data_IF_969680698690
#
_entry.id   IF_969680698690
#
_cell.length_a   1.000
_cell.length_b   1.000
_cell.length_c   1.000
_cell.angle_alpha   90.00
_cell.angle_beta   90.00
_cell.angle_gamma   90.00
#
_symmetry.space_group_name_H-M   'P 1'
#
loop_
_entity.id
_entity.type
_entity.pdbx_description
1 polymer ?
#
# COMPACT_ATOMS: atom_id res chain seq x y z
N UNK A 1 8.20 36.01 -6.68
CA UNK A 1 8.66 36.74 -5.37
C UNK A 1 8.57 35.69 -3.88
N UNK A 2 7.76 34.86 -3.49
CA UNK A 2 8.17 33.93 -2.58
C UNK A 2 8.83 32.91 -2.47
N UNK A 3 8.83 32.42 -3.53
CA UNK A 3 9.65 31.29 -3.82
C UNK A 3 11.29 31.72 -3.89
N UNK A 4 11.50 32.57 -4.19
CA UNK A 4 13.23 32.59 -4.33
C UNK A 4 13.75 33.57 -2.37
N UNK A 5 12.33 33.64 -1.74
CA UNK A 5 12.80 33.95 -0.41
C UNK A 5 12.68 33.06 -0.08
N UNK A 6 12.00 31.80 -0.03
CA UNK A 6 12.30 30.53 0.74
C UNK A 6 13.05 29.37 -0.24
N UNK A 7 14.28 30.08 -1.24
CA UNK A 7 15.23 29.23 -1.69
C UNK A 7 16.11 29.59 -0.99
N UNK A 8 16.58 31.39 -1.23
CA UNK A 8 16.92 31.92 -0.36
C UNK A 8 17.20 31.54 1.48
N UNK A 9 15.95 31.23 2.02
CA UNK A 9 15.73 30.87 3.23
C UNK A 9 16.28 29.82 4.04
N UNK A 10 16.86 28.58 2.88
CA UNK A 10 16.55 27.39 3.14
C UNK A 10 15.25 26.64 3.75
N UNK A 11 14.21 27.35 3.24
CA UNK A 11 12.93 26.71 4.13
C UNK A 11 12.18 25.80 3.18
N UNK A 12 11.41 24.85 3.89
CA UNK A 12 10.62 24.39 2.99
C UNK A 12 8.85 24.24 3.74
N UNK A 13 8.41 24.55 2.76
CA UNK A 13 6.55 24.46 2.86
C UNK A 13 6.34 23.18 2.15
N UNK A 14 5.60 22.21 2.69
CA UNK A 14 5.16 20.88 2.86
C UNK A 14 3.51 21.20 3.33
N UNK A 15 2.11 20.25 2.62
CA UNK A 15 1.02 20.05 2.88
C UNK A 15 1.46 18.94 3.88
N UNK A 16 0.37 19.30 5.15
CA UNK A 16 0.88 17.99 6.02
C UNK A 16 0.07 16.52 5.68
N UNK A 17 0.96 15.56 6.33
CA UNK A 17 -0.06 14.45 6.26
C UNK A 17 -1.48 14.52 7.42
N UNK A 18 -2.75 13.95 6.59
CA UNK A 18 -3.79 13.95 7.34
C UNK A 18 -4.42 15.16 8.23
N UNK A 19 -3.92 16.24 7.45
CA UNK A 19 -4.27 17.70 8.05
C UNK A 19 -4.60 18.34 7.24
N UNK A 20 -5.05 19.55 6.98
CA UNK A 20 -5.28 20.37 5.90
C UNK A 20 -4.53 21.68 6.53
N UNK A 21 -3.22 21.37 6.58
CA UNK A 21 -2.21 22.70 7.44
C UNK A 21 -0.93 22.37 6.52
N UNK A 22 -0.13 23.81 6.44
CA UNK A 22 1.43 23.53 6.62
C UNK A 22 1.97 23.18 7.09
N UNK A 23 3.34 22.71 6.46
CA UNK A 23 4.32 22.72 7.66
C UNK A 23 5.44 24.15 6.89
N UNK A 24 5.90 24.41 7.65
CA UNK A 24 7.02 25.17 7.59
C UNK A 24 8.43 24.91 8.22
N UNK A 25 9.27 24.24 8.06
CA UNK A 25 10.71 24.25 8.20
C UNK A 25 12.23 24.12 7.54
N UNK A 26 13.13 23.55 8.42
CA UNK A 26 14.33 23.52 7.57
C UNK A 26 14.31 22.67 6.45
N UNK A 27 15.33 23.31 4.96
CA UNK A 27 15.39 21.88 4.08
C UNK A 27 16.26 21.16 4.65
N UNK A 28 17.44 21.60 5.20
CA UNK A 28 18.28 20.39 5.67
C UNK A 28 17.60 19.54 6.31
N UNK A 29 16.47 19.67 7.41
CA UNK A 29 16.10 18.78 8.17
C UNK A 29 15.15 17.99 7.59
N UNK A 30 14.71 18.07 6.43
CA UNK A 30 13.79 17.89 5.11
C UNK A 30 14.40 16.40 4.93
N UNK A 31 15.48 16.87 4.25
CA UNK A 31 16.05 16.14 3.69
C UNK A 31 17.06 14.59 4.46
N UNK A 32 17.40 15.06 5.63
CA UNK A 32 18.18 14.30 6.43
C UNK A 32 16.89 13.50 7.05
N UNK A 33 16.39 13.89 7.30
CA UNK A 33 14.95 13.18 7.07
C UNK A 33 14.37 12.14 6.58
N UNK A 34 14.43 12.73 4.73
CA UNK A 34 14.08 11.58 3.87
C UNK A 34 15.39 10.39 4.05
N UNK A 35 16.39 11.22 3.91
CA UNK A 35 17.59 9.63 3.91
C UNK A 35 17.30 9.22 5.01
N UNK A 36 17.36 9.64 6.27
CA UNK A 36 17.06 8.62 7.69
C UNK A 36 15.81 7.52 7.10
N UNK A 37 14.47 8.15 6.57
CA UNK A 37 13.57 6.91 6.50
C UNK A 37 14.21 5.93 4.97
N UNK A 38 14.94 6.31 4.24
CA UNK A 38 15.11 5.30 3.06
C UNK A 38 16.14 4.52 3.76
N UNK A 39 17.15 5.03 4.91
CA UNK A 39 18.37 4.12 5.38
C UNK A 39 17.57 3.09 6.12
N UNK A 40 16.77 3.41 6.75
CA UNK A 40 15.76 3.01 7.96
C UNK A 40 15.32 1.73 7.61
N UNK A 41 14.17 2.21 6.87
CA UNK A 41 13.18 1.36 6.03
C UNK A 41 13.79 -0.05 4.65
N UNK A 42 15.13 0.32 4.53
CA UNK A 42 15.92 -0.05 3.24
C UNK A 42 15.14 -1.00 1.95
N UNK A 43 14.38 0.00 1.60
CA UNK A 43 13.42 -0.12 0.54
C UNK A 43 13.87 0.35 -0.82
N UNK A 44 14.52 1.00 -0.83
CA UNK A 44 15.09 1.72 -2.19
C UNK A 44 16.27 1.45 -2.16
N UNK A 45 16.99 0.81 -3.22
CA UNK A 45 18.33 0.90 -4.21
C UNK A 45 18.28 2.05 -4.90
N UNK A 46 19.32 2.66 -4.24
CA UNK A 46 19.88 3.84 -5.48
C UNK A 46 20.72 2.82 -6.85
N UNK A 47 20.21 3.84 -7.70
CA UNK A 47 21.09 3.08 -9.08
C UNK A 47 21.94 4.07 -10.07
N UNK A 48 21.83 5.23 -9.58
CA UNK A 48 22.72 6.19 -9.73
C UNK A 48 22.03 7.30 -11.13
N UNK A 49 22.68 7.57 -12.23
CA UNK A 49 21.95 8.96 -12.66
C UNK A 49 21.88 8.74 -13.75
N UNK A 50 21.42 7.15 -14.58
CA UNK A 50 21.41 6.65 -15.53
C UNK A 50 19.74 6.57 -15.76
N UNK A 51 18.79 6.79 -16.55
CA UNK A 51 18.01 7.03 -16.50
C UNK A 51 17.21 5.25 -16.88
N UNK A 52 15.85 4.63 -15.96
CA UNK A 52 15.78 3.51 -16.67
C UNK A 52 14.32 3.17 -17.16
N UNK A 53 13.65 4.74 -16.90
CA UNK A 53 12.13 4.95 -17.81
C UNK A 53 12.07 4.25 -19.26
N UNK A 54 13.15 4.42 -20.54
CA UNK A 54 13.29 3.42 -21.87
C UNK A 54 12.93 2.15 -21.53
N UNK A 55 14.12 1.16 -20.49
CA UNK A 55 14.70 0.24 -20.39
C UNK A 55 12.83 -0.46 -19.64
N UNK A 56 12.47 0.36 -19.11
CA UNK A 56 11.16 0.23 -18.03
C UNK A 56 10.06 -0.18 -19.26
N UNK A 57 10.02 0.89 -20.22
CA UNK A 57 8.86 1.03 -20.76
C UNK A 57 8.88 0.01 -21.91
N UNK A 58 10.15 -0.28 -22.59
CA UNK A 58 10.73 -1.31 -23.36
C UNK A 58 9.93 -2.85 -22.77
N UNK A 59 10.72 -3.07 -21.48
CA UNK A 59 9.87 -4.27 -20.77
C UNK A 59 8.63 -4.53 -20.33
N UNK A 60 7.97 -3.22 -20.01
CA UNK A 60 6.69 -3.30 -19.35
C UNK A 60 5.65 -3.55 -20.96
N UNK A 61 6.09 -2.73 -22.09
CA UNK A 61 5.08 -3.57 -23.24
C UNK A 61 5.91 -4.55 -23.62
N UNK A 62 6.87 -5.21 -23.65
CA UNK A 62 7.14 -6.68 -24.22
C UNK A 62 6.43 -7.55 -23.03
N UNK A 63 6.71 -7.80 -22.19
CA UNK A 63 5.66 -8.43 -21.09
C UNK A 63 4.45 -8.64 -21.49
N UNK A 64 3.49 -7.01 -22.05
CA UNK A 64 2.22 -7.25 -21.90
C UNK A 64 1.70 -8.05 -23.14
N UNK A 65 2.89 -7.70 -24.33
CA UNK A 65 2.42 -8.36 -26.23
C UNK A 65 2.59 -9.48 -25.80
N UNK A 66 3.76 -10.33 -25.09
CA UNK A 66 4.17 -11.91 -24.49
C UNK A 66 2.35 -12.12 -24.36
N UNK A 67 2.09 -11.82 -23.17
CA UNK A 67 0.39 -12.35 -22.65
C UNK A 67 -0.57 -11.92 -23.87
N UNK A 68 -0.65 -11.24 -24.73
CA UNK A 68 -1.46 -10.99 -25.65
C UNK A 68 -1.65 -11.67 -26.75
N UNK A 69 0.06 -11.61 -27.20
CA UNK A 69 0.09 -12.84 -28.46
C UNK A 69 0.09 -14.48 -27.98
N UNK A 70 0.50 -14.88 -27.06
CA UNK A 70 -0.11 -15.75 -25.99
C UNK A 70 -1.80 -16.37 -25.93
N UNK A 71 -2.21 -15.23 -26.30
CA UNK A 71 -3.71 -15.48 -25.46
C UNK A 71 -3.97 -15.51 -24.31
N UNK A 72 -2.93 -14.95 -23.37
CA UNK A 72 -3.47 -14.75 -21.96
C UNK A 72 -4.51 -13.56 -21.27
N UNK A 73 -4.29 -13.15 -22.60
CA UNK A 73 -5.42 -11.64 -22.38
C UNK A 73 -6.27 -11.38 -23.84
N UNK A 74 -7.04 -10.56 -23.53
CA UNK A 74 -7.74 -10.42 -25.03
C UNK A 74 -7.29 -9.18 -25.32
N UNK A 75 -6.94 -8.50 -26.48
CA UNK A 75 -7.08 -7.17 -27.33
C UNK A 75 -7.32 -6.04 -26.47
N UNK A 76 -8.79 -5.91 -25.94
CA UNK A 76 -9.10 -4.90 -25.37
C UNK A 76 -8.57 -4.89 -23.99
N UNK A 77 -8.09 -5.96 -23.23
CA UNK A 77 -6.91 -6.07 -22.07
C UNK A 77 -5.73 -5.30 -22.20
N UNK A 78 -4.87 -5.44 -23.92
CA UNK A 78 -3.93 -5.20 -23.87
C UNK A 78 -4.10 -3.86 -24.34
N UNK A 79 -4.94 -3.30 -25.20
CA UNK A 79 -5.25 -2.09 -25.31
C UNK A 79 -5.35 -1.18 -24.09
N UNK A 80 -5.98 -1.57 -23.23
CA UNK A 80 -6.33 -0.72 -21.91
C UNK A 80 -4.81 -0.84 -20.97
N UNK A 81 -4.36 -1.39 -21.25
CA UNK A 81 -2.84 -1.52 -20.11
C UNK A 81 -1.43 -1.07 -20.99
N UNK A 82 -1.46 -1.42 -22.28
CA UNK A 82 -0.03 -0.85 -22.82
C UNK A 82 0.37 0.47 -22.50
N UNK A 83 1.87 0.46 -22.82
CA UNK A 83 2.36 1.79 -21.99
C UNK A 83 2.69 2.77 -23.70
N UNK A 84 2.21 4.38 -23.87
CA UNK A 84 2.44 5.33 -24.42
C UNK A 84 3.55 5.38 -24.03
N UNK A 85 4.84 5.08 -24.81
CA UNK A 85 6.10 5.55 -25.00
C UNK A 85 6.37 7.71 -24.66
N UNK A 86 5.38 7.95 -25.36
CA UNK A 86 5.23 9.25 -25.57
C UNK A 86 5.15 9.94 -24.34
N UNK A 87 3.84 9.53 -23.63
CA UNK A 87 3.38 9.79 -22.59
C UNK A 87 4.02 9.59 -20.81
N UNK A 88 4.25 7.78 -21.28
CA UNK A 88 5.26 7.39 -19.88
C UNK A 88 6.53 8.40 -19.40
N UNK A 89 6.18 8.68 -17.69
CA UNK A 89 6.93 9.26 -16.87
C UNK A 89 7.73 8.25 -16.08
N UNK A 90 8.90 8.44 -15.47
CA UNK A 90 9.09 7.91 -13.78
C UNK A 90 8.47 8.49 -12.90
N UNK A 91 7.73 7.94 -11.80
CA UNK A 91 7.19 8.30 -10.52
C UNK A 91 8.32 9.07 -9.81
N UNK A 92 7.76 9.99 -9.10
CA UNK A 92 8.56 10.89 -8.25
C UNK A 92 8.30 10.98 -6.96
N UNK A 93 8.86 10.61 -6.51
CA UNK A 93 9.10 10.28 -4.70
C UNK A 93 9.37 12.09 -4.05
N UNK A 94 7.91 12.06 -3.32
CA UNK A 94 8.31 13.08 -2.11
C UNK A 94 7.95 12.44 -0.96
N UNK A 95 7.95 13.66 0.34
CA UNK A 95 7.46 13.40 1.56
C UNK A 95 6.68 14.10 1.85
N UNK A 96 5.36 13.60 2.98
CA UNK A 96 4.48 14.51 3.38
C UNK A 96 4.77 14.54 5.14
N UNK A 97 5.37 15.55 5.76
CA UNK A 97 5.14 15.85 6.97
C UNK A 97 3.58 15.43 8.04
N UNK A 98 4.37 14.31 8.72
CA UNK A 98 3.31 13.65 10.15
C UNK A 98 3.29 14.93 11.05
N UNK A 99 2.52 15.87 11.11
CA UNK A 99 3.26 16.97 11.96
C UNK A 99 2.21 16.76 13.37
N UNK A 100 1.19 15.74 12.96
CA UNK A 100 0.54 15.31 14.44
C UNK A 100 1.12 14.06 15.68
N UNK A 101 2.73 13.92 14.30
CA UNK A 101 2.81 12.75 15.74
C UNK A 101 4.02 13.72 15.89
N UNK A 102 4.91 12.99 17.02
CA UNK A 102 6.41 14.03 17.96
C UNK A 102 7.25 13.75 16.84
N UNK A 103 7.89 14.85 17.13
CA UNK A 103 9.29 14.93 15.82
C UNK A 103 9.01 15.21 14.63
N UNK A 104 7.60 14.98 13.94
CA UNK A 104 7.35 15.33 13.01
C UNK A 104 7.95 14.47 11.25
N UNK A 105 7.56 13.16 11.64
CA UNK A 105 8.63 12.26 10.93
C UNK A 105 7.94 12.37 9.46
N UNK A 106 8.23 11.83 8.61
CA UNK A 106 7.71 11.93 7.02
C UNK A 106 7.39 10.41 6.81
N UNK A 107 6.20 10.84 5.90
CA UNK A 107 5.42 9.58 5.29
C UNK A 107 6.10 9.94 3.74
N UNK A 108 6.65 8.78 2.73
CA UNK A 108 7.00 9.17 1.42
C UNK A 108 5.09 8.76 0.35
N UNK A 109 5.56 9.27 -0.43
CA UNK A 109 4.41 9.28 -1.35
C UNK A 109 4.86 9.32 -2.68
N UNK A 110 4.55 8.07 -3.60
CA UNK A 110 4.85 7.81 -4.74
C UNK A 110 3.86 8.28 -6.01
N UNK A 111 4.21 9.66 -6.26
CA UNK A 111 3.24 9.89 -7.60
C UNK A 111 4.09 9.41 -8.96
N UNK A 112 2.92 8.75 -9.34
CA UNK A 112 3.41 7.92 -10.67
C UNK A 112 2.18 7.39 -11.55
N UNK A 113 1.43 8.38 -11.95
CA UNK A 113 0.32 8.65 -12.68
C UNK A 113 0.18 8.07 -14.11
N UNK A 114 1.86 8.24 -14.57
CA UNK A 114 2.23 8.30 -15.84
C UNK A 114 3.56 6.88 -15.52
N UNK A 115 3.75 6.62 -14.51
CA UNK A 115 4.20 5.05 -14.82
C UNK A 115 4.00 4.15 -15.76
N UNK A 116 4.83 3.34 -16.20
CA UNK A 116 4.85 2.14 -16.86
C UNK A 116 3.69 0.51 -16.24
N UNK A 117 3.91 0.98 -14.99
CA UNK A 117 3.40 0.00 -14.36
C UNK A 117 1.57 0.42 -13.99
N UNK A 118 1.03 1.57 -14.14
CA UNK A 118 0.14 2.47 -13.57
C UNK A 118 -1.41 1.76 -14.53
N UNK A 119 -1.24 1.24 -15.47
CA UNK A 119 -2.05 1.11 -16.44
C UNK A 119 -2.58 -0.71 -15.69
N UNK A 120 -1.57 -1.48 -15.48
CA UNK A 120 -1.52 -2.72 -15.09
C UNK A 120 -2.01 -2.72 -13.52
N UNK A 121 -1.66 -1.71 -12.87
CA UNK A 121 -1.68 -1.61 -11.41
C UNK A 121 -3.23 -1.37 -11.04
N UNK A 122 -3.88 -0.09 -12.20
CA UNK A 122 -5.04 0.36 -11.53
C UNK A 122 -6.45 -0.86 -12.40
N UNK A 123 -6.04 -1.94 -13.27
CA UNK A 123 -6.33 -2.97 -13.98
C UNK A 123 -6.79 -4.08 -12.99
N UNK A 124 -5.49 -4.12 -12.85
CA UNK A 124 -5.35 -5.33 -11.47
C UNK A 124 -6.56 -5.10 -10.33
N UNK A 125 -6.12 -3.92 -9.52
CA UNK A 125 -6.75 -3.59 -8.47
C UNK A 125 -8.56 -3.67 -8.41
N UNK A 126 -8.61 -3.24 -9.50
CA UNK A 126 -10.57 -3.52 -9.84
C UNK A 126 -10.64 -4.74 -10.42
N UNK A 127 -9.74 -5.89 -10.38
CA UNK A 127 -9.85 -7.16 -10.93
C UNK A 127 -10.07 -7.99 -8.84
N UNK A 128 -8.96 -7.84 -8.20
CA UNK A 128 -8.83 -7.88 -7.01
C UNK A 128 -9.45 -7.37 -5.81
N UNK A 129 -9.68 -6.01 -5.91
CA UNK A 129 -10.95 -5.28 -4.80
C UNK A 129 -11.66 -6.28 -4.34
N UNK A 130 -12.38 -6.22 -5.38
CA UNK A 130 -13.99 -6.74 -4.57
C UNK A 130 -14.01 -8.28 -4.25
N UNK A 131 -12.84 -8.61 -4.69
CA UNK A 131 -12.63 -10.04 -4.20
C UNK A 131 -12.06 -10.22 -3.00
N UNK A 132 -11.41 -9.00 -2.54
CA UNK A 132 -10.86 -9.03 -0.90
C UNK A 132 -11.96 -8.23 -0.12
N UNK A 133 -12.85 -7.01 -0.59
CA UNK A 133 -14.09 -6.76 0.27
C UNK A 133 -15.28 -7.47 0.24
N UNK A 134 -15.26 -9.39 -0.34
CA UNK A 134 -16.37 -9.85 -0.40
C UNK A 134 -15.57 -11.14 1.07
N UNK A 135 -14.45 -11.32 0.88
CA UNK A 135 -13.77 -12.29 2.01
C UNK A 135 -13.24 -11.60 2.91
N UNK A 136 -12.88 -10.03 3.39
CA UNK A 136 -12.85 -9.81 4.56
C UNK A 136 -13.84 -8.94 5.15
N UNK A 137 -14.85 -8.72 4.63
CA UNK A 137 -16.20 -7.97 5.03
C UNK A 137 -16.28 -8.08 6.42
N UNK A 138 -16.33 -9.34 7.21
CA UNK A 138 -16.38 -9.40 8.87
C UNK A 138 -15.44 -8.94 9.50
N UNK A 139 -14.58 -8.97 9.14
CA UNK A 139 -13.20 -8.30 9.65
C UNK A 139 -12.75 -6.74 9.55
N UNK A 140 -12.80 -6.34 8.20
CA UNK A 140 -12.78 -5.08 8.03
C UNK A 140 -13.97 -3.64 7.76
N UNK A 141 -13.63 -2.84 8.23
CA UNK A 141 -14.36 -1.84 8.66
C UNK A 141 -13.98 -0.26 7.63
N UNK A 142 -14.93 -0.06 6.61
CA UNK A 142 -14.83 0.63 5.72
C UNK A 142 -14.76 2.72 6.67
N UNK A 143 -15.35 2.89 7.61
CA UNK A 143 -15.31 4.33 8.01
C UNK A 143 -15.85 4.23 9.44
N UNK A 144 -15.88 5.24 10.60
CA UNK A 144 -16.37 5.66 11.44
C UNK A 144 -17.34 4.88 12.23
N UNK A 145 -18.66 5.17 11.31
CA UNK A 145 -20.06 4.95 10.85
C UNK A 145 -20.78 3.80 11.44
N UNK A 146 -19.42 3.06 10.67
CA UNK A 146 -19.36 1.16 10.94
C UNK A 146 -19.39 0.76 11.52
N UNK A 147 -18.24 0.89 12.36
CA UNK A 147 -17.15 1.23 13.32
C UNK A 147 -18.21 0.85 14.96
N UNK A 148 -18.90 1.97 14.89
CA UNK A 148 -19.49 2.81 15.89
C UNK A 148 -20.52 1.61 15.83
N UNK A 149 -21.10 1.67 14.60
CA UNK A 149 -22.55 0.60 14.86
C UNK A 149 -22.16 -0.71 15.18
N UNK A 150 -21.13 -1.19 14.95
CA UNK A 150 -20.77 -2.64 15.35
C UNK A 150 -20.59 -2.55 16.42
N UNK A 151 -19.25 -1.84 16.89
CA UNK A 151 -19.38 -1.82 18.61
C UNK A 151 -20.85 -1.56 19.50
N UNK A 152 -21.76 -0.72 18.73
CA UNK A 152 -23.23 -0.65 19.90
C UNK A 152 -23.36 -2.05 19.37
N UNK A 153 -23.59 -2.60 18.79
CA UNK A 153 -24.78 -4.18 18.63
C UNK A 153 -23.83 -5.03 19.44
N UNK A 154 -22.26 -5.53 19.32
CA UNK A 154 -21.87 -6.01 20.01
C UNK A 154 -22.30 -5.74 21.85
N UNK A 155 -21.71 -4.51 22.02
CA UNK A 155 -21.48 -4.25 23.39
C UNK A 155 -22.96 -4.49 24.00
N UNK A 156 -24.51 -4.85 23.60
CA UNK A 156 -25.22 -5.26 24.47
C UNK A 156 -25.33 -6.46 24.78
N UNK A 157 -24.49 -7.39 24.34
CA UNK A 157 -24.75 -8.73 24.60
C UNK A 157 -23.18 -8.98 25.49
N UNK A 158 -22.10 -8.49 24.93
CA UNK A 158 -21.23 -9.16 24.84
C UNK A 158 -20.32 -7.73 26.17
N UNK A 159 -20.53 -6.23 25.71
CA UNK A 159 -19.23 -5.81 27.18
C UNK A 159 -19.78 -6.16 28.79
N UNK A 160 -18.77 -5.97 29.60
CA UNK A 160 -18.66 -6.29 30.36
C UNK A 160 -17.88 -5.26 31.02
N UNK A 161 -17.86 -5.15 32.67
CA UNK A 161 -16.56 -3.51 33.31
C UNK A 161 -15.62 -4.13 33.31
N UNK A 162 -15.02 -5.51 32.89
CA UNK A 162 -13.39 -5.83 32.20
C UNK A 162 -13.55 -6.23 30.98
N UNK A 163 -14.18 -5.57 30.13
CA UNK A 163 -13.76 -5.12 28.55
C UNK A 163 -13.17 -4.51 28.52
N UNK A 164 -11.69 -4.53 28.06
CA UNK A 164 -10.04 -3.83 27.51
C UNK A 164 -10.71 -3.11 26.27
N UNK A 165 -10.13 -2.07 25.54
CA UNK A 165 -9.86 -1.27 24.44
C UNK A 165 -8.51 -1.52 24.11
N UNK A 166 -8.15 -2.13 22.86
CA UNK A 166 -6.75 -2.00 22.39
C UNK A 166 -7.35 -1.72 20.93
N UNK A 167 -5.86 -1.10 20.97
CA UNK A 167 -5.70 -0.46 19.11
C UNK A 167 -3.96 -1.07 18.93
N UNK A 168 -3.87 -1.06 17.68
CA UNK A 168 -2.71 -1.45 17.08
C UNK A 168 -2.02 -0.48 15.95
N UNK A 169 -1.16 0.02 15.45
CA UNK A 169 -0.76 0.84 14.73
C UNK A 169 0.45 0.21 13.97
N UNK A 170 -0.17 -0.63 12.31
CA UNK A 170 1.00 -0.95 11.44
C UNK A 170 1.87 -0.44 10.85
N UNK A 171 3.14 -0.01 11.27
CA UNK A 171 4.66 0.81 11.00
C UNK A 171 4.71 0.75 9.37
N UNK A 172 4.69 1.33 8.72
CA UNK A 172 5.00 1.86 7.45
C UNK A 172 4.66 0.96 6.39
N UNK A 173 3.38 0.32 6.15
CA UNK A 173 2.76 -1.28 5.75
C UNK A 173 3.31 -1.31 4.41
N UNK A 174 2.36 -0.17 3.85
CA UNK A 174 3.04 -0.06 2.59
C UNK A 174 4.32 -0.41 1.87
N UNK A 175 5.28 0.29 3.02
CA UNK A 175 6.80 0.02 2.39
C UNK A 175 7.49 -1.14 2.90
N UNK A 176 6.41 -2.00 4.08
CA UNK A 176 7.15 -3.08 4.90
C UNK A 176 7.36 -4.32 4.50
N UNK A 177 5.67 -4.34 3.74
CA UNK A 177 5.40 -5.46 2.92
C UNK A 177 6.66 -6.31 2.47
N UNK A 178 7.21 -7.61 2.92
CA UNK A 178 7.58 -7.98 1.59
C UNK A 178 7.44 -8.67 0.40
N UNK A 179 7.54 -8.29 -0.64
CA UNK A 179 7.02 -7.79 -2.33
C UNK A 179 6.58 -9.41 -2.46
N UNK A 180 7.34 -10.58 -2.10
CA UNK A 180 6.58 -12.10 -2.74
C UNK A 180 5.72 -12.37 -1.33
N UNK A 181 5.51 -11.61 -0.20
CA UNK A 181 4.40 -12.07 0.48
C UNK A 181 3.57 -11.54 0.25
N UNK A 182 3.28 -10.18 -0.87
CA UNK A 182 2.15 -9.33 -1.19
C UNK A 182 1.58 -10.32 -1.75
N UNK A 183 2.51 -11.12 -3.35
CA UNK A 183 2.15 -11.85 -4.62
C UNK A 183 1.21 -12.88 -3.44
N UNK A 184 1.65 -13.71 -2.75
CA UNK A 184 1.43 -15.05 -2.08
C UNK A 184 0.02 -14.37 -1.53
N UNK A 185 0.12 -13.23 -0.72
CA UNK A 185 -1.40 -13.04 -0.38
C UNK A 185 -2.37 -12.82 -1.71
N UNK A 186 -2.13 -12.41 -2.56
CA UNK A 186 -2.93 -12.49 -3.70
C UNK A 186 -3.30 -13.84 -4.11
N UNK A 187 -2.53 -14.48 -4.13
CA UNK A 187 -2.17 -16.17 -4.59
C UNK A 187 -3.45 -17.19 -3.43
N UNK A 188 -3.53 -16.53 -2.05
CA UNK A 188 -4.24 -16.92 -1.10
C UNK A 188 -5.89 -16.04 -1.30
N UNK A 189 -5.69 -15.21 -1.48
CA UNK A 189 -6.88 -14.29 -1.77
C UNK A 189 -8.21 -15.14 -3.20
N UNK A 190 -7.53 -15.39 -4.67
CA UNK A 190 -7.93 -16.03 -5.57
C UNK A 190 -8.04 -17.79 -5.22
N UNK A 191 -7.37 -18.12 -4.35
CA UNK A 191 -7.84 -19.65 -4.04
C UNK A 191 -8.77 -19.52 -3.04
N UNK A 192 -9.08 -18.86 -2.12
CA UNK A 192 -10.00 -18.88 -1.04
C UNK A 192 -11.18 -18.15 -1.74
N UNK A 193 -11.28 -17.76 -2.87
CA UNK A 193 -12.56 -17.61 -3.90
C UNK A 193 -13.04 -18.65 -4.40
N UNK A 194 -11.80 -19.67 -4.80
CA UNK A 194 -12.78 -20.71 -5.49
C UNK A 194 -12.54 -20.49 -6.97
N UNK A 195 -11.61 -19.58 -7.18
CA UNK A 195 -11.89 -18.98 -9.12
C UNK A 195 -10.47 -19.43 -9.58
N UNK A 196 -10.39 -19.85 -10.80
CA UNK A 196 -9.67 -20.65 -11.47
C UNK A 196 -8.98 -19.18 -12.53
N UNK A 197 -9.53 -18.04 -13.07
CA UNK A 197 -9.93 -17.14 -13.51
C UNK A 197 -10.39 -16.03 -13.06
N UNK A 198 -10.02 -14.53 -13.35
CA UNK A 198 -11.29 -13.29 -13.20
C UNK A 198 -11.14 -12.92 -14.29
N UNK A 199 -12.03 -11.91 -14.54
CA UNK A 199 -12.23 -11.37 -16.40
C UNK A 199 -11.75 -11.90 -16.66
N UNK A 200 -11.68 -13.78 -17.42
CA UNK A 200 -10.99 -14.49 -18.64
C UNK A 200 -9.29 -14.48 -18.21
N UNK A 201 -8.58 -13.95 -17.19
CA UNK A 201 -7.24 -14.07 -17.43
C UNK A 201 -7.35 -14.63 -16.10
N UNK A 202 -6.73 -15.73 -16.27
CA UNK A 202 -5.88 -17.07 -15.29
C UNK A 202 -5.10 -16.45 -13.75
N UNK A 203 -5.43 -17.37 -13.06
CA UNK A 203 -4.70 -17.20 -11.77
C UNK A 203 -3.06 -16.46 -11.73
N UNK A 204 -2.24 -17.52 -12.61
CA UNK A 204 -1.35 -17.67 -12.83
C UNK A 204 -0.36 -16.12 -13.50
N UNK A 205 -1.27 -15.94 -14.56
CA UNK A 205 -0.97 -14.03 -14.88
C UNK A 205 -1.11 -13.04 -14.17
N UNK A 206 -2.15 -13.41 -13.61
CA UNK A 206 -3.01 -12.17 -12.37
C UNK A 206 -1.22 -12.11 -11.22
N UNK A 207 -0.82 -13.52 -11.30
CA UNK A 207 0.34 -13.36 -9.95
C UNK A 207 1.70 -12.85 -10.79
N UNK A 208 1.79 -13.49 -12.05
CA UNK A 208 2.92 -12.56 -12.96
C UNK A 208 3.00 -11.09 -12.91
N UNK A 209 1.49 -10.37 -13.52
CA UNK A 209 1.22 -8.94 -13.33
C UNK A 209 1.35 -8.91 -11.78
N UNK A 210 1.30 -8.83 -10.72
CA UNK A 210 1.06 -8.59 -9.83
C UNK A 210 2.34 -8.26 -9.53
N UNK A 211 3.41 -9.56 -9.32
CA UNK A 211 5.11 -9.45 -8.88
C UNK A 211 5.80 -8.77 -10.03
N UNK A 212 5.30 -8.13 -11.60
CA UNK A 212 5.83 -7.31 -12.00
C UNK A 212 5.20 -5.91 -11.35
N UNK A 213 4.18 -5.60 -11.44
CA UNK A 213 4.06 -3.88 -10.72
C UNK A 213 5.06 -3.82 -9.38
N UNK A 214 4.93 -4.83 -8.48
CA UNK A 214 5.66 -4.90 -7.28
C UNK A 214 7.05 -4.58 -7.40
N UNK A 215 7.80 -5.29 -7.98
CA UNK A 215 9.02 -5.48 -8.52
C UNK A 215 9.57 -3.98 -9.39
N UNK A 216 8.88 -3.37 -10.56
CA UNK A 216 9.32 -2.21 -11.43
C UNK A 216 8.98 -1.36 -11.10
N UNK A 217 9.00 -0.86 -9.52
CA UNK A 217 8.75 0.39 -8.89
C UNK A 217 9.86 1.62 -9.40
N UNK A 218 10.04 2.44 -10.27
CA UNK A 218 11.57 2.79 -10.56
C UNK A 218 11.07 4.72 -10.39
N UNK A 219 11.92 5.57 -9.42
CA UNK A 219 11.42 6.77 -9.22
C UNK A 219 13.08 7.31 -9.56
N UNK A 220 13.03 9.19 -9.78
CA UNK A 220 13.81 10.16 -9.55
C UNK A 220 13.59 10.58 -8.51
N UNK A 221 14.53 10.77 -7.72
CA UNK A 221 15.20 11.77 -6.34
C UNK A 221 15.82 12.27 -6.19
N UNK A 222 16.24 13.52 -6.18
CA UNK A 222 17.19 14.51 -5.63
C UNK A 222 18.76 14.06 -6.22
N UNK A 223 18.53 14.24 -7.93
CA UNK A 223 19.47 14.05 -8.69
C UNK A 223 20.26 12.26 -9.22
N UNK A 224 19.21 11.44 -8.91
CA UNK A 224 19.87 9.73 -8.53
C UNK A 224 17.95 9.55 -8.72
N UNK A 225 18.29 7.84 -9.65
CA UNK A 225 17.32 6.93 -9.98
C UNK A 225 17.67 5.81 -9.08
N UNK A 226 16.13 5.75 -8.55
CA UNK A 226 15.95 4.52 -7.49
C UNK A 226 14.97 3.61 -8.06
N UNK A 227 15.52 2.45 -7.47
CA UNK A 227 14.20 1.67 -7.51
C UNK A 227 13.76 0.99 -6.54
N UNK A 228 12.64 0.70 -5.73
CA UNK A 228 11.71 0.11 -4.74
C UNK A 228 11.64 -1.39 -4.72
N UNK A 229 12.67 -1.60 -4.25
CA UNK A 229 13.40 -3.62 -3.92
C UNK A 229 12.14 -3.92 -2.66
N UNK A 230 11.85 -3.23 -1.76
CA UNK A 230 10.62 -3.49 -0.55
C UNK A 230 9.51 -3.08 -0.62
N UNK A 231 8.65 -3.72 -0.08
CA UNK A 231 7.04 -3.20 -0.23
C UNK A 231 6.49 -2.67 -1.58
N UNK A 232 5.24 -2.06 -1.08
CA UNK A 232 4.66 -1.08 -3.06
C UNK A 232 4.98 0.42 -3.14
N UNK A 233 4.48 1.01 -4.13
CA UNK A 233 4.20 2.31 -4.15
C UNK A 233 3.44 2.55 -3.43
N UNK A 234 3.92 3.78 -2.49
CA UNK A 234 3.05 4.39 -1.94
C UNK A 234 1.93 5.17 -2.85
N UNK A 235 0.75 5.01 -3.57
CA UNK A 235 0.65 5.80 -4.66
C UNK A 235 -0.33 4.92 -5.78
N UNK A 236 0.63 3.43 -5.82
CA UNK A 236 -0.08 2.73 -6.95
C UNK A 236 -1.63 1.74 -6.44
N UNK A 237 -2.66 1.89 -7.04
CA UNK A 237 -3.99 1.62 -6.57
C UNK A 237 -3.80 -0.32 -6.03
N UNK A 238 -3.11 -0.84 -6.94
CA UNK A 238 -2.80 -2.55 -6.57
C UNK A 238 -2.37 -2.69 -5.09
N UNK A 239 -1.23 -1.60 -4.55
CA UNK A 239 -0.29 -1.57 -3.25
C UNK A 239 -1.42 -1.56 -2.51
N UNK A 240 -2.67 -0.73 -2.02
CA UNK A 240 -3.39 -0.75 -1.27
C UNK A 240 -4.18 -2.44 -1.26
N UNK A 241 -4.31 -2.65 -2.26
CA UNK A 241 -5.03 -4.29 -2.22
C UNK A 241 -4.37 -5.03 -2.42
N UNK A 242 -3.13 -5.20 -2.13
CA UNK A 242 -1.90 -6.01 -1.67
C UNK A 242 -1.37 -6.18 -0.25
N UNK A 243 -1.45 -4.57 0.08
CA UNK A 243 -1.93 -4.18 1.71
C UNK A 243 -2.64 -5.14 2.53
N UNK A 244 -3.80 -5.01 1.73
CA UNK A 244 -4.96 -5.19 2.77
C UNK A 244 -5.00 -6.80 2.98
N UNK A 245 -4.91 -7.61 1.70
CA UNK A 245 -4.58 -9.07 1.05
C UNK A 245 -3.88 -9.49 2.48
N UNK A 246 -2.65 -8.82 1.87
CA UNK A 246 -1.67 -9.00 3.44
C UNK A 246 -1.69 -9.46 4.38
N UNK A 247 -2.29 -8.49 5.03
CA UNK A 247 -2.91 -8.17 6.37
C UNK A 247 -4.13 -9.10 6.81
N UNK A 248 -4.74 -8.80 5.86
CA UNK A 248 -6.22 -10.55 6.05
C UNK A 248 -5.54 -11.70 6.56
N UNK A 249 -4.35 -11.88 5.85
CA UNK A 249 -3.98 -13.38 6.35
C UNK A 249 -2.95 -12.93 7.55
N UNK A 250 -1.92 -12.16 7.74
CA UNK A 250 -1.24 -11.79 8.73
C UNK A 250 -2.29 -11.90 10.17
N UNK A 251 -3.16 -11.13 10.13
CA UNK A 251 -3.86 -11.08 11.23
C UNK A 251 -4.93 -12.34 11.83
N UNK A 252 -4.85 -13.21 10.73
CA UNK A 252 -5.91 -14.42 10.85
C UNK A 252 -6.00 -14.67 12.13
N UNK A 253 -4.45 -15.31 12.52
CA UNK A 253 -4.79 -15.29 14.13
C UNK A 253 -5.18 -14.68 15.59
N UNK A 254 -5.24 -13.84 14.92
CA UNK A 254 -5.54 -12.62 15.77
C UNK A 254 -7.31 -12.76 15.98
N UNK A 255 -7.98 -12.89 14.69
CA UNK A 255 -9.41 -12.88 14.46
C UNK A 255 -10.18 -14.10 14.85
N UNK A 256 -9.11 -14.83 14.63
CA UNK A 256 -9.97 -16.47 15.16
C UNK A 256 -10.10 -16.81 16.26
N UNK A 257 -9.04 -15.86 17.25
CA UNK A 257 -8.73 -15.87 18.59
C UNK A 257 -9.86 -15.10 19.16
N UNK A 258 -10.27 -13.83 18.82
CA UNK A 258 -11.33 -12.84 18.76
C UNK A 258 -13.10 -13.35 18.44
N UNK A 259 -13.12 -14.14 17.22
CA UNK A 259 -14.28 -15.04 17.47
C UNK A 259 -14.46 -16.14 18.53
N UNK A 260 -13.19 -16.38 18.65
CA UNK A 260 -13.47 -17.95 19.62
C UNK A 260 -13.91 -16.89 21.30
N UNK A 261 -13.80 -16.15 21.45
CA UNK A 261 -13.59 -15.21 22.97
C UNK A 261 -14.76 -14.54 22.97
N UNK A 262 -15.64 -14.57 21.98
CA UNK A 262 -16.88 -13.36 21.80
C UNK A 262 -15.84 -11.82 22.03
N UNK A 263 -14.86 -11.62 21.19
CA UNK A 263 -14.54 -10.10 21.51
C UNK A 263 -14.26 -9.69 19.97
N UNK A 264 -14.79 -8.43 19.83
CA UNK A 264 -15.05 -7.71 18.95
C UNK A 264 -13.08 -7.68 18.11
N UNK A 265 -13.11 -7.70 16.96
CA UNK A 265 -12.07 -7.66 16.29
C UNK A 265 -12.38 -6.69 14.63
N UNK A 266 -11.51 -5.46 14.53
CA UNK A 266 -11.77 -4.68 13.02
C UNK A 266 -10.21 -4.56 12.87
N UNK A 267 -10.53 -4.40 11.29
CA UNK A 267 -9.06 -3.71 10.85
C UNK A 267 -9.79 -2.39 9.50
N UNK A 268 -9.16 -1.48 9.82
CA UNK A 268 -9.21 -0.15 8.78
C UNK A 268 -7.53 0.11 8.14
N UNK A 269 -7.45 -0.61 7.64
CA UNK A 269 -5.73 -0.89 6.57
C UNK A 269 -4.98 -1.00 7.52
N UNK A 270 -4.03 0.13 8.11
CA UNK A 270 -3.00 0.07 9.17
C UNK A 270 -3.73 0.18 10.34
N UNK A 271 -5.09 0.45 11.05
CA UNK A 271 -5.36 0.14 12.35
C UNK A 271 -5.94 -0.67 12.61
N UNK A 272 -5.68 -1.76 13.63
CA UNK A 272 -6.76 -2.78 14.29
C UNK A 272 -6.85 -2.14 15.72
N UNK A 273 -8.19 -2.59 15.69
CA UNK A 273 -9.18 -2.38 17.29
C UNK A 273 -10.16 -3.78 17.56
N UNK A 274 -9.55 -3.57 18.75
CA UNK A 274 -10.13 -4.90 19.49
C UNK A 274 -10.98 -4.75 20.92
N UNK A 275 -12.04 -5.65 20.70
CA UNK A 275 -12.37 -5.16 22.94
C UNK A 275 -12.75 -6.49 22.93
N UNK A 276 -11.66 -7.18 23.93
CA UNK A 276 -11.69 -8.94 24.51
C UNK A 276 -12.68 -8.48 26.20
N UNK A 277 -13.05 -9.79 26.26
CA UNK A 277 -13.42 -9.46 27.58
C UNK A 277 -12.71 -10.25 28.74
N UNK A 278 -11.17 -10.59 28.21
CA UNK A 278 -10.36 -11.54 29.27
C UNK A 278 -9.26 -10.07 29.38
N UNK A 279 -8.79 -10.88 30.42
CA UNK A 279 -7.58 -10.13 31.01
C UNK A 279 -5.95 -9.73 29.89
N UNK A 280 -5.89 -8.56 30.00
CA UNK A 280 -5.06 -8.20 28.76
C UNK A 280 -3.45 -9.06 28.95
N UNK A 281 -3.36 -9.57 30.01
CA UNK A 281 -2.30 -10.78 29.65
C UNK A 281 -1.95 -11.64 28.58
N UNK A 282 -3.19 -12.39 28.18
CA UNK A 282 -3.22 -13.12 26.70
C UNK A 282 -2.41 -12.18 25.91
N UNK A 283 -1.94 -11.42 25.62
CA UNK A 283 -1.95 -11.07 24.43
C UNK A 283 -0.64 -10.75 24.18
N UNK A 284 0.12 -11.04 25.66
CA UNK A 284 1.69 -11.16 25.35
C UNK A 284 2.74 -11.84 24.42
N UNK A 285 1.92 -12.86 23.79
CA UNK A 285 2.23 -13.93 23.28
C UNK A 285 1.63 -14.28 21.55
N UNK A 286 0.93 -12.99 21.48
CA UNK A 286 0.10 -13.53 19.88
C UNK A 286 1.57 -12.35 18.97
#
# INVERSE_FOLDING_TARGET
>A
MLRNKFEATQTVIRKTDKSKVFHIGKLDDYKVKAQTYMTVTKAYQDLGTVNPLEPLVERTNNFLYGLWHNKHITQKQYEKVKVNKEEAELAHLYFLPKAHKPGTPLRPIMAGLKSPTIGISKWLDGLLRPLFDRLAYETTILNGVQLIKQVEKWSATYLTPATSFITMDVTDLYTMIPQEGGVTAIKRLIEASGLKQIDGVRKEIILALTRFVMTNNYFYLDGSYYKQIRGGAMGSPLTLTIANAYMYFVERPISKWANKTCSLYFRYIDDLFIMPNVHADILKGL
#
